data_IF_419114896758
#
_entry.id   IF_419114896758
#
_cell.length_a   1.000
_cell.length_b   1.000
_cell.length_c   1.000
_cell.angle_alpha   90.00
_cell.angle_beta   90.00
_cell.angle_gamma   90.00
#
_symmetry.space_group_name_H-M   'P 1'
#
loop_
_entity.id
_entity.type
_entity.pdbx_description
1 polymer ?
#
# COMPACT_ATOMS: atom_id res chain seq x y z
N UNK A 1 5.30 -2.32 8.87
CA UNK A 1 5.26 -3.27 8.68
C UNK A 1 4.77 -3.03 10.78
N UNK A 2 4.13 -3.13 11.36
CA UNK A 2 3.52 -2.94 12.78
C UNK A 2 4.63 -3.53 13.87
N UNK A 3 5.28 -2.50 14.78
CA UNK A 3 5.90 -2.61 15.80
C UNK A 3 5.28 -2.35 16.95
N UNK A 4 4.24 -2.42 17.32
CA UNK A 4 3.45 -2.67 18.28
C UNK A 4 3.92 -3.65 19.28
N UNK A 5 3.62 -4.20 20.16
CA UNK A 5 3.81 -5.41 21.51
C UNK A 5 3.49 -6.85 20.96
N UNK A 6 2.43 -6.50 20.24
CA UNK A 6 1.83 -8.02 20.13
C UNK A 6 2.05 -8.44 18.66
N UNK A 7 2.63 -7.72 17.83
CA UNK A 7 3.36 -8.19 17.20
C UNK A 7 5.19 -8.71 17.34
N UNK A 8 5.26 -8.62 18.39
CA UNK A 8 6.64 -9.37 18.82
C UNK A 8 6.49 -10.53 18.20
N UNK A 9 6.23 -11.87 18.30
CA UNK A 9 6.32 -13.18 18.22
C UNK A 9 6.38 -13.34 16.01
N UNK A 10 5.75 -12.40 15.38
CA UNK A 10 5.55 -11.87 13.95
C UNK A 10 6.83 -11.94 13.65
N UNK A 11 7.43 -10.68 14.60
CA UNK A 11 9.11 -10.17 13.90
C UNK A 11 9.68 -11.15 13.82
N UNK A 12 9.99 -11.90 14.76
CA UNK A 12 10.69 -12.80 14.39
C UNK A 12 10.94 -13.48 13.37
N UNK A 13 9.89 -13.99 12.77
CA UNK A 13 9.14 -14.45 11.64
C UNK A 13 9.53 -14.41 10.33
N UNK A 14 9.06 -12.55 10.17
CA UNK A 14 9.01 -11.74 8.90
C UNK A 14 10.51 -11.78 8.69
N UNK A 15 11.16 -11.70 9.90
CA UNK A 15 12.99 -11.35 9.97
C UNK A 15 13.55 -12.35 8.94
N UNK A 16 13.39 -13.73 9.12
CA UNK A 16 13.64 -14.90 8.58
C UNK A 16 13.49 -14.94 7.06
N UNK A 17 12.13 -13.86 6.81
CA UNK A 17 11.23 -14.04 5.73
C UNK A 17 11.93 -12.96 4.29
N UNK A 18 12.78 -12.18 4.78
CA UNK A 18 13.31 -11.57 3.78
C UNK A 18 14.56 -11.97 2.84
N UNK A 19 15.23 -13.03 3.08
CA UNK A 19 15.90 -13.45 2.37
C UNK A 19 15.12 -14.69 1.43
N UNK A 20 13.90 -15.13 2.14
CA UNK A 20 13.20 -15.88 1.12
C UNK A 20 12.34 -15.30 0.23
N UNK A 21 12.04 -14.40 0.49
CA UNK A 21 11.21 -12.81 -0.48
C UNK A 21 12.09 -12.67 -1.36
N UNK A 22 13.55 -12.54 -1.12
CA UNK A 22 14.55 -11.61 -1.93
C UNK A 22 14.94 -12.88 -2.80
N UNK A 23 15.04 -13.91 -2.19
CA UNK A 23 15.45 -15.15 -3.75
C UNK A 23 13.99 -15.61 -4.40
N UNK A 24 12.56 -15.74 -3.91
CA UNK A 24 11.52 -16.09 -4.66
C UNK A 24 11.42 -14.61 -5.58
N UNK A 25 11.43 -13.31 -5.27
CA UNK A 25 11.42 -12.36 -6.33
C UNK A 25 12.07 -12.46 -7.30
N UNK A 26 13.56 -12.45 -7.20
CA UNK A 26 14.95 -12.81 -8.09
C UNK A 26 14.22 -13.92 -9.13
N UNK A 27 13.70 -14.91 -8.50
CA UNK A 27 13.11 -15.57 -9.94
C UNK A 27 12.11 -15.62 -10.76
N UNK A 28 11.52 -14.21 -10.56
CA UNK A 28 10.19 -13.63 -11.19
C UNK A 28 10.59 -12.62 -11.95
N UNK A 29 11.58 -11.40 -11.19
CA UNK A 29 12.31 -9.88 -11.83
C UNK A 29 13.60 -9.79 -11.70
N UNK A 30 14.40 -9.39 -12.89
CA UNK A 30 15.73 -9.33 -12.43
C UNK A 30 16.11 -8.13 -11.97
N UNK A 31 15.21 -7.17 -11.76
CA UNK A 31 14.61 -5.79 -11.29
C UNK A 31 14.17 -5.47 -9.84
N UNK A 32 14.75 -6.50 -8.82
CA UNK A 32 13.51 -6.47 -7.49
C UNK A 32 14.55 -5.32 -6.63
N UNK A 33 13.53 -4.36 -5.85
CA UNK A 33 14.20 -3.78 -4.96
C UNK A 33 13.15 -3.82 -3.56
N UNK A 34 13.98 -3.94 -2.62
CA UNK A 34 13.05 -3.79 -1.19
C UNK A 34 13.67 -3.13 -0.13
N UNK A 35 12.79 -2.82 0.87
CA UNK A 35 12.46 -1.42 1.65
C UNK A 35 11.98 -1.67 2.88
N UNK A 36 11.88 -0.93 4.09
CA UNK A 36 11.64 -1.39 5.60
C UNK A 36 11.63 -0.12 5.93
N UNK A 37 10.00 -0.08 6.34
CA UNK A 37 9.23 0.82 7.10
C UNK A 37 8.85 0.23 8.34
N UNK A 38 8.31 1.08 9.78
CA UNK A 38 7.89 0.41 10.86
C UNK A 38 6.82 1.33 10.99
N UNK A 39 6.02 1.40 12.13
CA UNK A 39 5.17 2.01 13.02
C UNK A 39 4.25 1.54 13.89
N UNK A 40 3.90 2.20 15.05
CA UNK A 40 3.10 1.83 16.15
C UNK A 40 1.57 2.68 15.97
N UNK A 41 2.20 4.31 16.88
CA UNK A 41 0.83 5.07 16.62
C UNK A 41 1.76 6.54 17.09
N UNK A 42 0.18 7.48 16.98
CA UNK A 42 0.61 8.58 17.51
C UNK A 42 1.15 8.78 19.23
N UNK A 43 2.30 9.47 19.43
CA UNK A 43 2.82 9.43 20.79
C UNK A 43 2.30 10.65 21.45
N UNK A 44 0.93 10.66 21.82
CA UNK A 44 0.25 11.38 22.57
C UNK A 44 -0.81 10.64 23.09
N UNK A 45 -1.51 11.28 24.17
CA UNK A 45 -2.42 10.20 25.33
C UNK A 45 -3.68 10.61 24.12
N UNK A 46 -4.99 9.73 24.63
CA UNK A 46 -5.14 8.52 24.78
C UNK A 46 -3.78 7.22 24.53
N UNK A 47 -3.40 7.54 22.91
CA UNK A 47 -2.92 6.24 22.33
C UNK A 47 -1.45 5.89 23.13
N UNK A 48 -1.24 6.40 23.48
CA UNK A 48 0.29 6.25 24.62
C UNK A 48 0.23 6.66 25.87
N UNK A 49 1.11 6.02 26.59
CA UNK A 49 1.58 6.72 28.04
C UNK A 49 2.24 7.81 28.31
N UNK A 50 1.91 9.12 28.58
CA UNK A 50 2.77 10.12 28.37
C UNK A 50 3.87 10.10 30.41
N UNK A 51 3.49 8.89 30.82
CA UNK A 51 4.57 8.82 32.06
C UNK A 51 6.21 8.62 31.14
N UNK A 52 6.48 9.83 32.09
CA UNK A 52 8.35 9.98 31.57
C UNK A 52 8.84 8.79 31.27
N UNK A 53 8.78 7.39 32.21
CA UNK A 53 9.26 6.11 32.46
C UNK A 53 8.67 5.25 30.94
N UNK A 54 7.53 5.79 30.75
CA UNK A 54 6.94 4.62 29.91
C UNK A 54 6.75 5.20 28.36
N UNK A 55 7.73 6.57 28.27
CA UNK A 55 7.89 7.12 27.25
C UNK A 55 9.21 7.15 26.68
N UNK A 56 9.98 6.39 27.35
CA UNK A 56 11.16 5.45 27.28
C UNK A 56 11.51 4.31 26.81
N UNK A 57 10.44 3.49 27.78
CA UNK A 57 10.41 2.30 27.69
C UNK A 57 8.78 1.97 27.84
N UNK A 58 7.82 1.46 27.35
CA UNK A 58 6.45 1.44 27.46
C UNK A 58 6.17 0.13 28.10
N UNK A 59 6.76 -0.92 28.02
CA UNK A 59 7.11 -2.19 28.01
C UNK A 59 8.56 -2.79 28.25
N UNK A 60 9.00 -3.67 29.22
CA UNK A 60 9.52 -4.90 28.89
C UNK A 60 10.49 -5.36 27.97
N UNK A 61 12.14 -4.42 27.49
CA UNK A 61 12.05 -4.78 26.28
C UNK A 61 11.94 -4.08 25.26
N UNK A 62 11.05 -2.48 25.06
CA UNK A 62 10.30 -2.08 24.40
C UNK A 62 11.37 -0.85 23.91
N UNK A 63 11.20 -0.64 22.61
CA UNK A 63 11.93 0.98 22.14
C UNK A 63 10.35 2.07 22.78
N UNK A 64 11.40 3.26 22.63
CA UNK A 64 10.34 4.25 23.04
C UNK A 64 9.20 4.22 21.63
N UNK A 65 8.22 4.74 22.26
CA UNK A 65 6.49 4.96 21.28
C UNK A 65 7.06 5.92 19.82
N UNK A 66 6.82 5.62 18.75
CA UNK A 66 6.97 6.78 17.67
C UNK A 66 5.97 6.07 16.40
N UNK A 67 5.14 7.25 15.99
CA UNK A 67 4.13 7.31 14.46
C UNK A 67 5.12 6.12 13.57
N UNK A 68 5.56 6.44 12.35
CA UNK A 68 6.00 6.50 11.63
C UNK A 68 7.51 6.31 11.04
N UNK A 69 8.35 5.04 10.50
CA UNK A 69 9.85 5.63 10.47
C UNK A 69 10.26 4.58 9.44
N UNK A 70 10.60 5.32 8.16
CA UNK A 70 10.80 4.82 6.97
C UNK A 70 12.43 4.32 7.34
N UNK A 71 13.07 3.20 8.06
CA UNK A 71 14.07 2.27 8.13
C UNK A 71 15.14 2.40 7.25
N UNK A 72 14.47 1.82 5.43
CA UNK A 72 15.32 1.68 4.66
C UNK A 72 14.67 1.68 3.60
N UNK A 73 15.63 3.11 2.93
CA UNK A 73 15.24 2.91 1.42
C UNK A 73 14.91 1.28 0.36
N UNK A 74 14.45 1.47 -0.68
CA UNK A 74 14.33 0.56 -1.62
C UNK A 74 15.74 0.50 -2.01
N UNK A 75 16.38 -0.81 -1.98
CA UNK A 75 17.57 -0.80 -2.17
C UNK A 75 17.57 -2.63 -3.08
N UNK A 76 18.49 -2.73 -3.76
CA UNK A 76 19.18 -4.40 -4.05
C UNK A 76 19.73 -4.84 -2.93
N UNK A 77 19.72 -4.34 -1.79
CA UNK A 77 20.52 -5.08 -0.66
C UNK A 77 19.79 -5.95 -0.25
N UNK A 78 19.95 -7.41 -0.02
CA UNK A 78 18.85 -8.28 0.53
C UNK A 78 19.17 -8.37 2.07
N UNK A 79 20.37 -8.60 1.97
CA UNK A 79 21.13 -8.64 3.49
C UNK A 79 20.59 -7.87 4.57
N UNK A 80 20.88 -6.58 4.17
CA UNK A 80 20.45 -5.42 4.77
C UNK A 80 19.44 -5.32 5.21
N UNK A 81 18.26 -5.19 4.31
CA UNK A 81 16.87 -5.76 4.45
C UNK A 81 16.53 -6.58 5.57
N UNK A 82 17.13 -7.56 5.64
CA UNK A 82 17.03 -8.80 6.61
C UNK A 82 17.80 -8.28 8.17
N UNK A 83 18.96 -7.93 8.25
CA UNK A 83 19.14 -7.36 9.05
C UNK A 83 18.48 -6.09 9.86
N UNK A 84 17.86 -4.84 9.10
CA UNK A 84 16.95 -4.02 9.98
C UNK A 84 15.69 -4.55 10.33
N UNK A 85 15.40 -5.47 9.39
CA UNK A 85 13.99 -6.13 10.28
C UNK A 85 14.22 -6.96 11.15
N UNK A 86 15.09 -7.64 11.35
CA UNK A 86 15.64 -8.41 12.31
C UNK A 86 16.56 -7.17 13.80
N UNK A 87 16.96 -6.51 13.18
CA UNK A 87 17.30 -5.45 14.55
C UNK A 87 16.23 -4.33 15.09
N UNK A 88 15.33 -4.39 14.07
CA UNK A 88 13.91 -3.46 14.47
C UNK A 88 13.20 -3.92 16.07
N UNK A 89 13.13 -3.23 17.11
CA UNK A 89 12.82 -3.41 18.27
C UNK A 89 11.63 -3.55 18.23
N UNK A 90 10.62 -3.90 18.90
CA UNK A 90 9.40 -3.56 19.15
C UNK A 90 8.79 -2.44 20.08
N UNK A 91 7.76 -1.68 20.12
CA UNK A 91 7.64 -1.02 20.72
C UNK A 91 6.08 -0.98 21.77
N UNK A 92 5.42 -0.14 22.39
CA UNK A 92 3.89 -0.42 22.97
C UNK A 92 3.38 0.95 23.19
N UNK A 93 2.18 0.84 22.51
CA UNK A 93 0.50 1.65 22.91
C UNK A 93 -0.25 1.09 23.98
N UNK A 94 -1.03 2.27 24.08
CA UNK A 94 -2.62 1.62 25.35
C UNK A 94 -3.63 1.01 24.81
N UNK A 95 -4.02 1.52 23.37
CA UNK A 95 -5.25 0.93 22.89
C UNK A 95 -4.76 0.50 22.11
N UNK A 96 -5.84 -0.94 21.32
CA UNK A 96 -5.78 -1.63 19.87
C UNK A 96 -6.05 -1.08 19.15
N UNK A 97 -6.50 -0.52 17.81
CA UNK A 97 -5.93 0.61 16.48
C UNK A 97 -4.87 0.82 16.73
N UNK A 98 -4.24 0.93 15.57
CA UNK A 98 -2.45 1.30 15.14
C UNK A 98 -2.52 2.47 14.53
N UNK A 99 -1.52 3.34 14.33
CA UNK A 99 -1.22 4.30 13.32
C UNK A 99 -1.07 4.09 11.81
N UNK A 100 -1.24 2.15 11.66
CA UNK A 100 -0.77 2.10 10.68
C UNK A 100 -1.54 3.26 9.10
N UNK A 101 -2.52 3.92 8.81
CA UNK A 101 -2.62 4.96 8.14
C UNK A 101 -1.72 6.16 7.80
N UNK A 102 -1.21 6.69 9.14
CA UNK A 102 -0.28 7.78 8.37
C UNK A 102 1.22 7.05 7.96
N UNK A 103 1.61 5.93 8.61
CA UNK A 103 2.79 5.03 7.66
C UNK A 103 2.72 4.43 6.06
N UNK A 104 1.49 4.49 5.93
CA UNK A 104 0.40 3.91 4.36
C UNK A 104 0.56 5.02 3.65
N UNK A 105 0.12 6.52 4.07
CA UNK A 105 0.23 7.30 3.71
C UNK A 105 1.76 8.41 3.56
N UNK A 106 2.83 8.53 4.40
CA UNK A 106 3.81 8.72 4.06
C UNK A 106 4.83 7.74 3.34
N UNK A 107 4.51 6.55 3.00
CA UNK A 107 5.22 5.22 2.81
C UNK A 107 4.96 5.74 0.84
N UNK A 108 3.71 6.16 0.86
CA UNK A 108 2.54 6.67 -0.68
C UNK A 108 3.55 7.64 -1.07
N UNK A 109 3.67 8.96 -0.19
CA UNK A 109 3.90 10.32 -1.12
C UNK A 109 5.81 10.23 -0.82
N UNK A 110 6.12 10.20 0.18
CA UNK A 110 7.62 10.44 0.80
C UNK A 110 8.41 9.30 -1.07
N UNK A 111 8.06 9.59 -1.85
CA UNK A 111 8.47 9.31 -2.82
C UNK A 111 10.00 8.87 -3.59
N UNK A 112 10.66 10.18 -2.80
CA UNK A 112 12.08 9.89 -2.94
C UNK A 112 12.95 9.50 -1.90
N UNK A 113 12.00 9.44 -0.74
CA UNK A 113 12.94 9.17 0.53
C UNK A 113 12.12 7.74 0.80
N UNK A 114 11.91 7.25 0.13
CA UNK A 114 11.41 5.54 -0.30
C UNK A 114 11.74 5.28 -1.10
N UNK A 115 12.15 5.61 -2.05
CA UNK A 115 12.94 5.19 -3.24
C UNK A 115 12.40 4.63 -4.33
N UNK A 116 10.83 5.28 -4.77
CA UNK A 116 10.21 4.33 -5.58
C UNK A 116 10.13 4.74 -6.84
N UNK A 117 10.77 4.16 -7.98
CA UNK A 117 11.22 4.05 -9.25
C UNK A 117 10.07 4.47 -10.24
N UNK A 118 10.15 5.32 -11.27
CA UNK A 118 9.41 5.99 -12.02
C UNK A 118 8.52 4.66 -12.88
N UNK A 119 9.74 3.58 -13.83
CA UNK A 119 8.95 2.43 -14.32
C UNK A 119 8.97 1.70 -13.60
N UNK A 120 8.54 1.10 -12.67
CA UNK A 120 8.06 -0.07 -12.13
C UNK A 120 6.96 -0.29 -11.29
N UNK A 121 6.41 -1.59 -10.74
CA UNK A 121 5.51 -1.97 -9.91
C UNK A 121 5.86 -1.68 -8.78
N UNK A 122 5.09 -1.15 -8.01
CA UNK A 122 5.08 -0.50 -6.97
C UNK A 122 4.14 -1.47 -6.28
N UNK A 123 4.86 -2.35 -5.08
CA UNK A 123 4.01 -2.90 -4.05
C UNK A 123 4.41 -2.69 -2.46
N UNK A 124 3.44 -1.81 -1.80
CA UNK A 124 3.10 -1.56 -0.40
C UNK A 124 2.42 -3.13 0.62
N UNK A 125 4.01 -3.54 0.83
CA UNK A 125 3.33 -4.45 1.92
C UNK A 125 2.85 -3.77 3.42
N UNK A 126 1.87 -4.33 3.91
CA UNK A 126 0.99 -3.35 5.48
C UNK A 126 0.94 -5.18 6.08
N UNK A 127 1.87 -4.81 7.20
CA UNK A 127 1.56 -5.79 8.02
C UNK A 127 1.31 -5.55 9.59
N UNK A 128 -0.07 -5.72 9.85
CA UNK A 128 -0.62 -5.85 11.68
C UNK A 128 -1.32 -6.81 11.83
N UNK A 129 -1.54 -7.34 13.59
CA UNK A 129 -2.50 -7.85 14.07
C UNK A 129 -3.78 -7.08 14.42
N UNK A 130 -3.79 -6.34 14.01
CA UNK A 130 -4.51 -5.43 14.73
C UNK A 130 -5.35 -4.32 14.11
N UNK A 131 -6.34 -3.48 13.66
CA UNK A 131 -7.08 -2.55 13.39
C UNK A 131 -7.13 -1.42 12.84
N UNK A 132 -6.85 -0.05 13.09
CA UNK A 132 -6.73 0.62 12.61
C UNK A 132 -7.35 2.17 12.53
N UNK A 133 -6.62 3.54 13.16
CA UNK A 133 -7.19 4.71 13.32
C UNK A 133 -6.91 5.12 11.84
N UNK A 134 -8.59 5.84 11.99
CA UNK A 134 -8.41 6.97 10.48
C UNK A 134 -8.92 8.56 10.63
N UNK A 135 -9.21 9.28 9.78
CA UNK A 135 -9.33 10.51 10.10
C UNK A 135 -10.48 11.00 11.05
N UNK A 136 -10.58 11.94 12.24
CA UNK A 136 -11.24 11.94 13.28
C UNK A 136 -10.78 11.54 14.29
N UNK A 137 -10.45 9.91 14.67
CA UNK A 137 -10.04 9.62 16.25
C UNK A 137 -8.62 10.19 16.21
N UNK A 138 -8.09 10.96 15.87
CA UNK A 138 -7.01 12.04 16.61
C UNK A 138 -7.43 13.12 17.38
N UNK A 139 -8.61 13.61 17.23
CA UNK A 139 -9.25 14.06 18.60
C UNK A 139 -9.14 13.36 19.63
N UNK A 140 -9.28 12.71 19.83
CA UNK A 140 -9.43 12.03 21.38
C UNK A 140 -7.86 12.79 21.97
N UNK A 141 -6.72 12.59 21.09
CA UNK A 141 -5.36 13.55 21.65
C UNK A 141 -5.35 14.60 21.27
N UNK A 142 -6.56 15.26 20.91
CA UNK A 142 -6.29 17.33 20.93
C UNK A 142 -6.08 17.50 19.69
N UNK A 143 -5.52 16.39 18.13
CA UNK A 143 -5.21 16.52 17.33
C UNK A 143 -6.47 16.65 15.94
N UNK A 144 -6.60 18.06 15.92
CA UNK A 144 -7.63 18.51 15.28
C UNK A 144 -7.41 18.76 13.65
N UNK A 145 -5.57 18.69 13.11
CA UNK A 145 -5.55 19.29 11.55
C UNK A 145 -5.73 18.45 11.30
N UNK A 146 -6.59 18.37 9.56
CA UNK A 146 -6.33 17.34 9.10
C UNK A 146 -5.01 16.67 8.34
N UNK A 147 -5.11 15.53 8.25
CA UNK A 147 -4.27 15.26 6.84
C UNK A 147 -3.87 16.21 5.68
N UNK A 148 -2.75 16.58 5.43
CA UNK A 148 -2.34 17.22 3.98
C UNK A 148 -2.07 16.85 2.76
N UNK A 149 -1.86 15.21 3.12
CA UNK A 149 -1.22 14.33 2.18
C UNK A 149 -0.01 14.41 1.45
N UNK A 150 0.57 15.16 2.42
CA UNK A 150 2.18 15.56 1.67
C UNK A 150 3.09 14.50 2.66
N UNK A 151 4.82 15.06 2.08
CA UNK A 151 5.32 14.08 2.32
C UNK A 151 6.27 14.56 4.00
N UNK A 152 6.08 14.21 4.86
CA UNK A 152 6.77 15.31 6.32
C UNK A 152 8.04 13.67 7.06
N UNK A 153 8.30 13.23 6.06
CA UNK A 153 10.04 12.77 6.78
C UNK A 153 11.27 13.40 7.22
N UNK A 154 11.58 13.54 8.02
CA UNK A 154 12.95 13.96 8.23
C UNK A 154 14.42 13.15 7.54
N UNK A 155 15.48 13.98 8.51
CA UNK A 155 16.19 13.17 7.36
C UNK A 155 16.55 11.95 8.17
N UNK A 156 16.09 11.01 9.23
CA UNK A 156 16.37 9.77 10.24
C UNK A 156 15.16 9.09 9.32
N UNK A 157 14.13 9.61 8.60
CA UNK A 157 13.06 8.91 8.10
C UNK A 157 11.65 8.99 9.04
N UNK A 158 11.81 9.92 10.09
CA UNK A 158 10.73 9.86 11.26
C UNK A 158 9.69 10.62 10.49
N UNK A 159 8.34 10.46 10.55
CA UNK A 159 7.45 11.20 10.13
C UNK A 159 7.23 12.80 11.79
N UNK A 160 7.20 13.26 11.33
CA UNK A 160 7.45 14.65 11.67
C UNK A 160 6.18 15.43 12.43
N UNK A 161 5.30 15.00 11.27
CA UNK A 161 3.59 15.46 11.32
C UNK A 161 2.41 14.57 12.70
N UNK A 162 3.37 13.68 13.28
CA UNK A 162 2.40 12.39 13.58
C UNK A 162 1.60 13.43 14.99
N UNK A 163 1.92 13.72 15.54
CA UNK A 163 1.34 14.96 17.10
C UNK A 163 0.33 15.68 16.56
N UNK A 164 0.81 16.37 14.94
CA UNK A 164 0.05 17.78 14.87
C UNK A 164 -0.88 17.53 13.87
N UNK A 165 -0.70 16.41 12.96
CA UNK A 165 -1.89 16.02 12.07
C UNK A 165 -2.90 14.93 12.31
N UNK A 166 -3.78 14.75 11.92
CA UNK A 166 -4.85 13.75 12.08
C UNK A 166 -4.22 12.77 11.31
N UNK A 167 -4.62 11.50 11.93
CA UNK A 167 -4.83 10.02 10.80
C UNK A 167 -5.74 10.88 9.18
N UNK A 168 -4.89 9.83 7.86
CA UNK A 168 -5.76 10.04 6.81
C UNK A 168 -6.93 9.46 6.93
N UNK A 169 -7.55 9.73 5.94
CA UNK A 169 -8.90 9.46 5.87
C UNK A 169 -8.81 7.99 4.44
N UNK A 170 -9.41 7.18 4.21
CA UNK A 170 -9.81 6.16 3.53
C UNK A 170 -10.31 6.52 2.35
N UNK A 171 -10.46 7.86 1.84
CA UNK A 171 -10.07 8.15 0.67
C UNK A 171 -9.36 9.26 0.13
N UNK A 172 -8.26 10.05 1.06
CA UNK A 172 -7.39 10.46 0.96
C UNK A 172 -6.31 9.77 0.69
N UNK A 173 -6.09 8.19 1.49
CA UNK A 173 -5.09 7.20 0.99
C UNK A 173 -5.69 6.45 -0.45
N UNK A 174 -6.84 6.35 -0.82
CA UNK A 174 -7.05 5.89 -1.98
C UNK A 174 -6.89 6.37 -3.25
N UNK A 175 -6.50 8.23 -3.16
CA UNK A 175 -6.34 8.91 -3.41
C UNK A 175 -4.72 8.97 -4.41
N UNK A 176 -4.35 8.57 -3.43
CA UNK A 176 -2.70 8.74 -3.39
C UNK A 176 -1.92 7.82 -3.74
N UNK A 177 -3.16 6.53 -3.57
CA UNK A 177 -2.01 5.02 -3.90
C UNK A 177 -2.65 5.31 -5.43
N UNK A 178 -3.61 5.97 -6.08
CA UNK A 178 -3.95 5.97 -7.50
C UNK A 178 -2.87 6.94 -8.16
N UNK A 179 -2.46 8.23 -7.27
CA UNK A 179 -1.67 9.16 -7.97
C UNK A 179 -0.14 8.72 -8.29
N UNK A 180 0.11 7.71 -7.24
CA UNK A 180 1.23 7.16 -7.10
C UNK A 180 1.47 5.78 -7.50
N UNK A 181 0.39 5.33 -8.23
CA UNK A 181 0.03 3.98 -9.26
C UNK A 181 1.25 3.02 -8.46
N UNK A 182 0.52 2.87 -6.50
CA UNK A 182 0.92 2.07 -6.02
C UNK A 182 0.09 0.63 -5.65
N UNK A 183 0.21 -0.47 -5.24
CA UNK A 183 -0.51 -1.50 -5.01
C UNK A 183 -0.63 -2.05 -3.47
N UNK A 184 -1.47 -1.96 -2.58
CA UNK A 184 -1.19 -2.38 -1.05
C UNK A 184 -1.55 -3.53 -0.69
N UNK A 185 -0.83 -3.76 -0.26
CA UNK A 185 -0.97 -5.47 -0.01
C UNK A 185 -1.25 -5.34 1.93
N UNK A 186 -2.69 -5.79 2.45
CA UNK A 186 -2.76 -6.36 3.65
C UNK A 186 -2.39 -7.08 4.01
N UNK A 187 -1.22 -7.64 4.33
CA UNK A 187 -1.06 -8.98 5.16
C UNK A 187 -1.28 -9.11 6.82
N UNK A 188 -2.76 -9.48 7.27
CA UNK A 188 -2.89 -9.57 8.42
C UNK A 188 -3.35 -10.46 8.86
N UNK A 189 -3.56 -10.87 10.54
CA UNK A 189 -3.93 -12.04 11.20
C UNK A 189 -5.28 -12.09 10.93
N UNK A 190 -5.76 -13.83 11.26
CA UNK A 190 -6.95 -14.49 10.80
C UNK A 190 -7.90 -13.58 11.30
N UNK A 191 -8.18 -12.51 12.46
CA UNK A 191 -8.71 -12.08 13.39
C UNK A 191 -9.01 -10.27 12.24
N UNK A 192 -8.52 -10.50 11.87
CA UNK A 192 -8.59 -9.00 11.03
C UNK A 192 -8.82 -8.92 9.95
N UNK A 193 -8.87 -9.97 9.64
CA UNK A 193 -9.01 -10.02 7.79
C UNK A 193 -10.34 -9.54 7.28
N UNK A 194 -11.64 -9.66 7.99
CA UNK A 194 -12.58 -9.23 7.31
C UNK A 194 -12.91 -7.68 7.80
N UNK A 195 -11.74 -7.17 8.35
CA UNK A 195 -12.07 -5.41 8.49
C UNK A 195 -11.42 -5.21 7.26
N UNK A 196 -9.93 -5.41 6.70
CA UNK A 196 -9.54 -5.55 5.65
C UNK A 196 -10.15 -5.95 4.62
N UNK A 197 -10.61 -6.78 4.37
CA UNK A 197 -11.50 -7.41 3.27
C UNK A 197 -12.47 -6.68 2.99
N UNK A 198 -13.25 -5.28 4.10
CA UNK A 198 -13.69 -4.23 3.21
C UNK A 198 -12.89 -3.37 2.91
N UNK A 199 -12.00 -2.80 3.62
CA UNK A 199 -11.02 -1.89 3.74
C UNK A 199 -10.81 -1.50 2.00
N UNK A 200 -10.21 -3.17 1.51
CA UNK A 200 -9.30 -3.28 0.55
C UNK A 200 -10.74 -2.77 -0.85
N UNK A 201 -12.02 -3.00 -0.88
CA UNK A 201 -12.99 -2.58 -1.98
C UNK A 201 -13.36 -0.89 -1.87
N UNK A 202 -12.53 -0.36 -1.08
CA UNK A 202 -12.30 1.40 -1.26
C UNK A 202 -11.35 1.40 -1.69
N UNK A 203 -10.01 0.50 -1.48
CA UNK A 203 -8.70 1.23 -1.73
C UNK A 203 -8.36 0.75 -3.53
N UNK A 204 -8.07 1.55 -4.46
CA UNK A 204 -8.24 0.51 -5.92
C UNK A 204 -6.94 0.19 -5.94
N UNK A 205 -5.97 -1.05 -6.38
CA UNK A 205 -5.41 -2.03 -6.79
C UNK A 205 -4.90 -2.20 -5.09
N UNK A 206 -5.41 -2.51 -4.29
CA UNK A 206 -5.42 -3.29 -2.59
C UNK A 206 -5.81 -4.59 -2.90
N UNK A 207 -5.02 -5.62 -1.99
CA UNK A 207 -5.87 -7.08 -1.41
C UNK A 207 -5.39 -6.87 0.25
N UNK A 208 -6.27 -8.12 0.75
CA UNK A 208 -5.69 -8.51 2.11
C UNK A 208 -6.21 -9.80 1.93
N UNK A 209 -5.24 -10.14 2.70
CA UNK A 209 -4.22 -11.81 2.87
C UNK A 209 -4.57 -11.80 4.34
N UNK A 210 -4.55 -13.61 4.59
CA UNK A 210 -4.39 -14.24 6.01
C UNK A 210 -3.19 -14.27 5.82
N UNK A 211 -2.46 -13.15 7.40
CA UNK A 211 -0.85 -13.72 7.57
C UNK A 211 -1.15 -14.98 8.45
N UNK A 212 -0.59 -15.64 8.25
CA UNK A 212 0.05 -16.70 8.96
C UNK A 212 0.21 -16.56 10.36
N UNK A 213 -0.42 -17.70 11.33
CA UNK A 213 0.75 -17.44 12.90
C UNK A 213 1.87 -17.53 12.91
N UNK A 214 2.60 -18.50 11.48
CA UNK A 214 3.95 -18.40 11.86
C UNK A 214 4.59 -17.31 10.22
N UNK A 215 3.75 -16.55 9.77
CA UNK A 215 4.15 -15.80 8.92
C UNK A 215 4.79 -16.01 7.48
N UNK A 216 4.85 -17.24 7.24
CA UNK A 216 5.45 -18.08 6.62
C UNK A 216 4.92 -17.64 4.54
N UNK A 217 3.44 -17.45 5.03
CA UNK A 217 3.17 -17.23 4.15
C UNK A 217 3.08 -15.82 3.17
N UNK A 218 4.01 -14.59 4.26
CA UNK A 218 3.76 -13.37 3.53
C UNK A 218 4.65 -13.36 2.27
N UNK A 219 5.47 -14.42 1.79
CA UNK A 219 5.93 -14.27 0.33
C UNK A 219 4.96 -14.62 -0.82
N UNK A 220 4.17 -15.43 -0.17
CA UNK A 220 2.93 -16.30 -0.91
C UNK A 220 2.16 -14.97 -1.55
N UNK A 221 1.54 -14.17 -0.49
CA UNK A 221 0.81 -13.11 -0.67
C UNK A 221 1.32 -12.18 -2.02
N UNK A 222 2.82 -12.05 -1.57
CA UNK A 222 3.33 -11.13 -2.55
C UNK A 222 3.33 -11.70 -4.21
N UNK A 223 3.98 -12.70 -4.05
CA UNK A 223 3.93 -13.55 -5.30
C UNK A 223 2.29 -13.41 -5.71
N UNK A 224 1.61 -14.19 -5.33
CA UNK A 224 -0.04 -13.72 -5.91
C UNK A 224 -0.54 -12.63 -6.16
N UNK A 225 -0.02 -11.53 -5.49
CA UNK A 225 0.10 -10.26 -5.81
C UNK A 225 0.31 -9.64 -7.31
N UNK A 226 1.68 -10.11 -7.21
CA UNK A 226 1.90 -9.76 -8.09
C UNK A 226 1.74 -10.13 -9.91
N UNK A 227 1.46 -11.47 -9.55
CA UNK A 227 0.89 -12.93 -10.90
C UNK A 227 -0.10 -12.22 -11.17
N UNK A 228 -1.40 -11.76 -9.94
CA UNK A 228 -2.67 -11.36 -10.08
C UNK A 228 -2.09 -9.68 -11.14
N UNK A 229 -1.85 -9.17 -10.74
CA UNK A 229 -1.19 -7.90 -11.36
C UNK A 229 -0.38 -7.89 -12.62
N UNK A 230 0.06 -8.60 -12.95
CA UNK A 230 0.66 -8.96 -14.40
C UNK A 230 -0.27 -9.53 -15.34
N UNK A 231 -0.90 -10.68 -14.46
CA UNK A 231 -2.06 -11.35 -15.42
C UNK A 231 -3.17 -10.33 -15.73
N UNK A 232 -3.57 -9.15 -15.58
CA UNK A 232 -4.20 -8.22 -15.79
C UNK A 232 -4.28 -7.05 -16.77
N UNK A 233 -4.84 -6.49 -17.64
CA UNK A 233 -4.86 -5.27 -17.82
C UNK A 233 -6.19 -4.66 -18.34
N UNK A 234 -6.16 -3.48 -18.23
CA UNK A 234 -7.65 -2.95 -17.87
C UNK A 234 -7.17 -1.32 -18.69
N UNK A 235 -8.14 -1.46 -19.46
CA UNK A 235 -7.90 -0.63 -20.04
C UNK A 235 -9.24 1.31 -19.45
N UNK A 236 -8.33 2.10 -18.99
CA UNK A 236 -9.65 3.26 -18.33
C UNK A 236 -9.41 4.67 -19.30
N UNK A 237 -10.42 5.34 -18.86
CA UNK A 237 -10.76 6.57 -19.56
C UNK A 237 -10.83 7.85 -18.87
N UNK A 238 -10.30 9.24 -19.14
CA UNK A 238 -11.01 10.20 -18.00
C UNK A 238 -12.11 11.20 -19.04
N UNK A 239 -13.39 10.69 -19.77
CA UNK A 239 -14.04 10.99 -20.70
C UNK A 239 -15.36 11.38 -20.05
N UNK A 240 -15.52 12.45 -20.24
CA UNK A 240 -17.26 12.68 -19.28
C UNK A 240 -18.35 12.50 -20.57
N UNK A 241 -19.12 11.80 -19.87
CA UNK A 241 -20.50 10.58 -20.49
C UNK A 241 -21.12 11.49 -21.12
N UNK A 242 -20.95 12.70 -20.68
CA UNK A 242 -22.19 14.09 -21.62
C UNK A 242 -21.72 14.54 -22.79
N UNK A 243 -20.57 14.42 -23.29
CA UNK A 243 -19.49 15.06 -24.11
C UNK A 243 -19.32 13.24 -25.40
N UNK A 244 -18.78 12.60 -24.81
CA UNK A 244 -17.74 11.51 -25.59
C UNK A 244 -18.41 9.93 -24.34
N UNK A 245 -18.69 9.35 -25.72
CA UNK A 245 -18.79 7.84 -25.11
C UNK A 245 -17.56 6.44 -25.39
N UNK A 246 -16.62 6.48 -24.58
CA UNK A 246 -15.92 5.31 -25.24
C UNK A 246 -16.43 4.06 -24.85
N UNK A 247 -16.47 3.17 -26.26
CA UNK A 247 -16.76 1.91 -25.79
C UNK A 247 -15.74 1.01 -26.17
N UNK A 248 -15.19 -0.26 -25.34
CA UNK A 248 -13.81 -1.24 -25.25
C UNK A 248 -14.73 -2.05 -25.79
N UNK A 249 -13.69 -3.24 -26.89
CA UNK A 249 -13.67 -4.06 -27.32
C UNK A 249 -12.33 -4.74 -27.06
N UNK A 250 -12.12 -5.91 -26.44
CA UNK A 250 -10.98 -6.66 -26.69
C UNK A 250 -10.98 -7.70 -27.01
N UNK A 251 -9.91 -8.68 -27.53
CA UNK A 251 -9.06 -9.66 -27.65
C UNK A 251 -8.27 -10.14 -26.49
N UNK A 252 -8.63 -11.00 -25.61
CA UNK A 252 -8.18 -11.26 -24.73
C UNK A 252 -7.52 -12.98 -24.94
N UNK A 253 -6.49 -12.88 -25.94
CA UNK A 253 -5.76 -14.18 -26.36
C UNK A 253 -6.97 -15.40 -26.87
N UNK A 254 -8.16 -14.73 -27.59
CA UNK A 254 -9.25 -15.61 -28.41
C UNK A 254 -8.18 -16.10 -29.79
N UNK A 255 -7.63 -16.88 -29.83
CA UNK A 255 -7.04 -17.37 -31.34
C UNK A 255 -8.40 -17.31 -32.39
N UNK A 256 -9.37 -16.86 -32.90
CA UNK A 256 -10.29 -16.63 -33.42
C UNK A 256 -9.72 -15.55 -33.74
N UNK A 257 -9.46 -14.60 -32.76
CA UNK A 257 -9.43 -12.60 -33.23
C UNK A 257 -10.59 -12.07 -32.87
N UNK A 258 -11.70 -13.06 -31.93
CA UNK A 258 -13.21 -12.29 -31.65
C UNK A 258 -12.65 -11.10 -30.64
N UNK A 259 -13.23 -10.04 -30.80
CA UNK A 259 -13.43 -8.98 -29.98
C UNK A 259 -14.58 -9.21 -28.76
N UNK A 260 -14.41 -9.11 -27.64
CA UNK A 260 -15.06 -9.21 -26.68
C UNK A 260 -15.77 -7.73 -26.11
N UNK A 261 -16.78 -7.32 -26.09
CA UNK A 261 -17.21 -5.74 -25.57
C UNK A 261 -16.79 -5.63 -24.09
N UNK A 262 -15.36 -5.75 -24.15
CA UNK A 262 -14.74 -5.26 -22.63
C UNK A 262 -13.69 -4.57 -22.52
N UNK A 263 -13.32 -3.68 -21.51
CA UNK A 263 -12.39 -3.20 -21.18
C UNK A 263 -11.26 -3.66 -20.35
N UNK A 264 -11.53 -4.73 -19.97
CA UNK A 264 -10.43 -5.70 -18.95
C UNK A 264 -9.89 -7.30 -20.08
N UNK A 265 -8.68 -7.16 -19.75
CA UNK A 265 -8.08 -8.59 -19.97
C UNK A 265 -7.33 -9.40 -18.45
N UNK A 266 -8.32 -10.75 -18.66
CA UNK A 266 -7.65 -11.01 -17.10
C UNK A 266 -6.82 -12.39 -17.78
N UNK A 267 -6.24 -13.81 -16.62
CA UNK A 267 -5.12 -14.27 -17.12
C UNK A 267 -3.97 -14.57 -17.68
N UNK A 268 -3.46 -13.18 -18.16
CA UNK A 268 -2.59 -13.25 -18.76
C UNK A 268 -1.15 -13.41 -18.33
N UNK A 269 -0.61 -14.11 -19.43
CA UNK A 269 1.09 -14.30 -19.43
C UNK A 269 2.10 -13.61 -19.07
N UNK A 270 3.01 -12.87 -18.49
CA UNK A 270 4.38 -12.13 -18.87
C UNK A 270 4.43 -12.58 -20.23
N UNK A 271 4.05 -11.73 -21.21
CA UNK A 271 4.88 -11.42 -22.63
C UNK A 271 3.52 -12.09 -23.22
N UNK A 272 2.62 -11.54 -23.06
CA UNK A 272 1.29 -12.12 -23.92
C UNK A 272 1.06 -10.74 -24.37
N UNK A 273 0.57 -10.38 -25.67
CA UNK A 273 -0.23 -9.59 -26.96
C UNK A 273 -1.90 -9.53 -26.59
N UNK A 274 -2.43 -8.60 -26.23
CA UNK A 274 -3.86 -8.08 -26.12
C UNK A 274 -4.00 -6.96 -26.92
N UNK A 275 -4.90 -7.43 -27.76
CA UNK A 275 -5.58 -5.78 -28.49
C UNK A 275 -6.91 -5.30 -27.83
N UNK A 276 -7.03 -4.25 -28.00
CA UNK A 276 -8.21 -3.38 -27.18
C UNK A 276 -8.57 -2.05 -28.78
N UNK A 277 -9.70 -2.40 -29.36
CA UNK A 277 -10.31 -1.34 -29.98
C UNK A 277 -11.71 -0.49 -29.32
N UNK A 278 -11.18 0.86 -28.92
CA UNK A 278 -11.72 1.57 -28.53
C UNK A 278 -12.16 2.44 -29.47
N UNK A 279 -14.14 2.40 -29.60
CA UNK A 279 -14.66 3.12 -30.14
C UNK A 279 -14.91 4.13 -29.53
N UNK A 280 -14.87 5.74 -30.19
CA UNK A 280 -15.04 6.84 -29.28
C UNK A 280 -15.88 7.66 -30.02
N UNK A 281 -17.52 7.69 -29.25
CA UNK A 281 -18.42 8.55 -29.64
C UNK A 281 -18.87 9.63 -29.02
N UNK A 282 -18.84 11.24 -29.95
CA UNK A 282 -19.20 11.99 -29.97
C UNK A 282 -20.62 12.52 -29.71
N UNK A 283 -21.32 13.04 -28.22
CA UNK A 283 -23.06 13.00 -28.38
C UNK A 283 -23.55 14.26 -28.60
N UNK A 284 -22.51 15.05 -28.78
CA UNK A 284 -23.19 16.60 -29.06
C UNK A 284 -22.08 17.35 -29.67
N UNK A 285 -22.70 17.78 -30.55
CA UNK A 285 -21.79 19.13 -31.03
C UNK A 285 -21.56 20.05 -30.33
N UNK A 286 -20.17 20.67 -29.97
CA UNK A 286 -19.98 20.71 -28.94
C UNK A 286 -19.72 22.54 -29.59
N UNK A 287 -20.04 23.58 -28.61
CA UNK A 287 -19.58 24.96 -28.83
C UNK A 287 -18.32 25.11 -28.79
N UNK A 288 -17.69 24.51 -28.02
CA UNK A 288 -16.18 24.61 -27.85
C UNK A 288 -15.10 23.43 -29.02
N UNK A 289 -14.67 24.29 -29.62
CA UNK A 289 -13.33 23.53 -30.63
C UNK A 289 -12.76 22.33 -30.28
N UNK A 290 -12.75 22.25 -28.78
CA UNK A 290 -11.71 20.48 -28.82
C UNK A 290 -11.95 20.10 -27.39
N UNK A 291 -12.07 18.72 -27.54
CA UNK A 291 -12.78 17.72 -26.21
C UNK A 291 -10.95 17.25 -26.31
N UNK A 292 -10.57 17.02 -24.58
CA UNK A 292 -9.79 16.33 -24.14
C UNK A 292 -9.78 15.28 -23.74
N UNK A 293 -9.47 13.91 -23.64
CA UNK A 293 -9.25 12.60 -22.49
C UNK A 293 -8.30 11.71 -23.30
N UNK A 294 -8.23 11.17 -21.48
CA UNK A 294 -6.47 10.43 -21.41
C UNK A 294 -7.29 9.01 -21.26
N UNK A 295 -6.56 8.03 -21.79
CA UNK A 295 -6.55 6.83 -22.00
C UNK A 295 -5.33 6.37 -21.28
N UNK A 296 -5.48 5.55 -20.22
CA UNK A 296 -4.77 4.92 -19.72
C UNK A 296 -4.32 3.28 -19.64
N UNK A 297 -3.38 2.67 -19.56
CA UNK A 297 -3.58 1.28 -19.44
C UNK A 297 -2.94 0.96 -17.53
N UNK A 298 -4.24 0.43 -16.96
CA UNK A 298 -4.01 0.55 -15.81
C UNK A 298 -4.03 -1.03 -15.77
N UNK A 299 -2.88 -1.92 -14.73
CA UNK A 299 -2.63 -3.46 -14.68
C UNK A 299 -3.07 -3.30 -13.19
N UNK A 300 -3.60 -2.44 -12.16
CA UNK A 300 -4.22 -2.28 -10.81
C UNK A 300 -5.61 -3.26 -11.08
N UNK A 301 -5.81 -3.64 -9.65
CA UNK A 301 -7.02 -4.42 -9.77
C UNK A 301 -8.31 -3.91 -9.57
N UNK A 302 -8.77 -3.81 -10.52
CA UNK A 302 -9.95 -2.45 -9.82
C UNK A 302 -11.23 -3.76 -9.69
N UNK A 303 -11.50 -3.66 -8.87
CA UNK A 303 -13.24 -3.98 -8.24
C UNK A 303 -13.77 -3.14 -8.31
#
# INVERSE_FOLDING_TARGET
>A
MDLSKSMQDDKEKLSALGDTLAESMRNITSNFRLGFGSFVDKVVMPYVSVVPKNLKEPCASCEAPYGYQNVMSLSTDTDRFADEVKSAAVSGNLDAPEGGFDAIMQAVVCREKIGWREKARRLLVFSTDAGFHYAGDGKLGGIVKPNDGQCHLDGTGLYTQSTTQDYPSVSQINLKVKENAINVIFAVTQEQIHVYNRLMKHIEGSFAGVLSNDSSNVVELVKDQYDRITSSVELKDTASSKHVKITYYSNCLDPKGNLQQTSKCDGLKVDSEVRFLAEVEVKHVLLTRKIGFRLSKSTQLVS
#
